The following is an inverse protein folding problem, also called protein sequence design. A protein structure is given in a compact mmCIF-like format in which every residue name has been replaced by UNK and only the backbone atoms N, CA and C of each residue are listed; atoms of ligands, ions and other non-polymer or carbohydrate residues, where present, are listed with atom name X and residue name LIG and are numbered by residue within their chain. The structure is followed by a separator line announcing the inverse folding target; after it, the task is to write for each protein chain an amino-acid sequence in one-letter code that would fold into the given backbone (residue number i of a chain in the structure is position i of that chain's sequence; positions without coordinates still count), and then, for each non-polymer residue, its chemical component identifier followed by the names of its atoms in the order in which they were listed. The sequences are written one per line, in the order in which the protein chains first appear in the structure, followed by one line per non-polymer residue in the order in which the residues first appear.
data_IF_320948033813
#
_entry.id   IF_320948033813
#
_cell.length_a   1.000
_cell.length_b   1.000
_cell.length_c   1.000
_cell.angle_alpha   90.00
_cell.angle_beta   90.00
_cell.angle_gamma   90.00
#
_symmetry.space_group_name_H-M   'P 1'
#
loop_
_entity.id
_entity.type
_entity.pdbx_description
1 polymer ?
#
# COMPACT_ATOMS: atom_id res chain seq x y z
N UNK A 1 -34.18 6.78 10.57
CA UNK A 1 -33.22 7.05 9.45
C UNK A 1 -31.54 6.41 10.57
N UNK A 2 -31.74 4.89 10.51
CA UNK A 2 -30.20 4.35 10.78
C UNK A 2 -29.13 5.09 10.31
N UNK A 3 -28.82 5.95 11.55
CA UNK A 3 -27.04 5.97 11.63
C UNK A 3 -26.09 4.83 10.93
N UNK A 4 -26.13 4.81 9.74
CA UNK A 4 -24.97 3.76 9.35
C UNK A 4 -23.32 3.91 9.67
N UNK A 5 -23.41 3.72 11.04
CA UNK A 5 -22.13 3.92 11.41
C UNK A 5 -21.15 3.12 11.16
N UNK A 6 -20.03 3.48 9.84
CA UNK A 6 -19.04 2.28 9.22
C UNK A 6 -18.06 1.99 10.57
N UNK A 7 -18.16 0.61 9.98
CA UNK A 7 -17.39 -0.18 11.18
C UNK A 7 -15.84 0.23 10.94
N UNK A 8 -14.42 0.12 11.85
CA UNK A 8 -13.52 0.33 11.98
C UNK A 8 -12.98 -0.97 12.07
N UNK A 9 -12.44 -1.91 11.26
CA UNK A 9 -11.59 -2.61 10.63
C UNK A 9 -9.91 -2.59 11.18
N UNK A 10 -9.82 -3.40 12.08
CA UNK A 10 -7.83 -3.24 12.42
C UNK A 10 -7.73 -4.26 11.59
N UNK A 11 -6.32 -4.53 10.60
CA UNK A 11 -5.69 -5.29 10.13
C UNK A 11 -4.40 -5.56 10.50
N UNK A 12 -4.57 -6.03 11.97
CA UNK A 12 -3.23 -6.29 12.92
C UNK A 12 -2.50 -7.51 12.58
N UNK A 13 -2.85 -8.71 11.46
CA UNK A 13 -2.20 -9.63 11.02
C UNK A 13 -2.80 -10.26 9.96
N UNK A 14 -2.04 -10.96 8.97
CA UNK A 14 -2.47 -11.77 7.68
C UNK A 14 -3.77 -12.54 7.67
N UNK A 15 -3.75 -13.22 8.85
CA UNK A 15 -5.42 -14.37 8.97
C UNK A 15 -6.38 -13.83 9.19
N UNK A 16 -6.34 -12.40 9.84
CA UNK A 16 -7.19 -11.70 9.96
C UNK A 16 -8.04 -11.02 8.82
N UNK A 17 -6.87 -10.48 7.85
CA UNK A 17 -7.81 -10.10 6.15
C UNK A 17 -7.79 -10.84 5.80
N UNK A 18 -7.39 -12.15 5.14
CA UNK A 18 -7.60 -13.55 4.86
C UNK A 18 -8.97 -13.76 5.26
N UNK A 19 -9.32 -13.71 6.44
CA UNK A 19 -10.84 -14.42 6.66
C UNK A 19 -11.70 -13.37 6.58
N UNK A 20 -11.27 -12.16 6.56
CA UNK A 20 -12.55 -10.50 6.35
C UNK A 20 -12.62 -10.66 4.47
N UNK A 21 -11.35 -11.53 3.92
CA UNK A 21 -12.18 -11.69 2.52
C UNK A 21 -12.36 -13.40 2.00
N UNK A 22 -12.53 -13.93 2.98
CA UNK A 22 -12.73 -15.51 2.64
C UNK A 22 -11.51 -15.70 1.80
N UNK A 23 -9.76 -15.69 1.87
CA UNK A 23 -8.99 -16.01 1.23
C UNK A 23 -8.04 -17.10 2.46
N UNK A 24 -7.25 -17.90 1.69
CA UNK A 24 -6.02 -19.35 2.91
C UNK A 24 -5.74 -18.52 2.71
N UNK A 25 -4.90 -18.72 4.46
CA UNK A 25 -3.76 -18.50 5.43
C UNK A 25 -2.79 -19.40 5.44
N UNK A 26 -1.77 -19.50 4.23
CA UNK A 26 -0.60 -20.31 4.73
C UNK A 26 0.57 -20.13 5.08
N UNK A 27 0.67 -18.45 5.19
CA UNK A 27 2.00 -18.14 5.98
C UNK A 27 1.47 -17.32 7.24
N UNK A 28 1.73 -17.10 8.49
CA UNK A 28 1.62 -16.07 9.19
C UNK A 28 1.47 -14.78 9.12
N UNK A 29 2.60 -14.42 8.71
CA UNK A 29 3.59 -12.90 8.30
C UNK A 29 3.33 -12.34 6.92
N UNK A 30 3.01 -13.35 5.82
CA UNK A 30 2.91 -12.51 4.72
C UNK A 30 1.53 -13.72 3.93
N UNK A 31 1.29 -13.21 2.98
CA UNK A 31 -0.15 -13.13 2.18
C UNK A 31 0.28 -12.71 0.66
N UNK A 32 0.26 -13.75 -0.12
CA UNK A 32 -0.25 -13.21 -1.97
C UNK A 32 -1.97 -12.83 -1.64
N UNK A 33 -2.44 -11.52 -2.07
CA UNK A 33 -3.87 -11.35 -2.25
C UNK A 33 -4.17 -11.84 -3.96
N UNK A 34 -5.42 -12.35 -3.66
CA UNK A 34 -5.92 -12.26 -5.41
C UNK A 34 -7.52 -12.25 -4.72
N UNK A 35 -8.25 -11.39 -4.75
CA UNK A 35 -9.54 -10.61 -4.55
C UNK A 35 -10.19 -10.89 -5.52
N UNK A 36 -10.18 -11.86 -6.89
CA UNK A 36 -10.83 -12.54 -7.83
C UNK A 36 -11.34 -13.52 -7.20
N UNK A 37 -10.98 -14.07 -6.05
CA UNK A 37 -11.30 -15.27 -5.17
C UNK A 37 -11.54 -15.48 -4.21
N UNK A 38 -11.92 -13.82 -3.61
CA UNK A 38 -12.68 -13.95 -2.20
C UNK A 38 -13.97 -14.29 -2.40
N UNK A 39 -14.30 -14.72 -1.23
CA UNK A 39 -15.69 -15.17 -0.87
C UNK A 39 -16.66 -14.12 -0.07
N UNK A 40 -15.79 -13.31 0.38
CA UNK A 40 -16.58 -12.10 1.08
C UNK A 40 -16.04 -11.06 1.14
N UNK A 41 -16.07 -9.36 1.19
CA UNK A 41 -15.88 -8.52 1.77
C UNK A 41 -16.45 -7.57 2.04
N UNK A 42 -16.20 -6.47 2.80
CA UNK A 42 -16.86 -5.36 3.54
C UNK A 42 -17.23 -4.24 2.41
N UNK A 43 -18.23 -3.77 1.74
CA UNK A 43 -18.54 -3.17 1.33
C UNK A 43 -18.45 -1.64 1.76
N UNK A 44 -18.93 -1.46 2.67
CA UNK A 44 -18.26 -0.25 3.50
C UNK A 44 -17.48 -0.19 5.26
N UNK A 45 -16.47 0.10 5.41
CA UNK A 45 -15.81 -0.04 6.25
C UNK A 45 -14.31 1.04 6.46
N UNK A 46 -13.73 1.21 7.70
CA UNK A 46 -12.72 1.81 7.87
C UNK A 46 -11.62 0.74 8.17
N UNK A 47 -10.80 0.86 7.09
CA UNK A 47 -9.47 -0.33 7.66
C UNK A 47 -8.56 0.57 8.32
N UNK A 48 -7.69 0.06 9.40
CA UNK A 48 -6.79 0.60 10.68
C UNK A 48 -5.53 -0.91 9.69
N UNK A 49 -4.80 -0.74 8.75
CA UNK A 49 -3.46 -1.71 8.57
C UNK A 49 -2.32 -1.17 10.42
N UNK A 50 -1.97 -2.41 10.49
CA UNK A 50 -0.84 -2.82 11.03
C UNK A 50 -0.12 -3.96 10.39
N UNK A 51 0.19 -3.79 8.81
CA UNK A 51 0.76 -4.57 8.17
C UNK A 51 1.06 -3.61 7.03
N UNK A 52 1.94 -4.15 5.83
CA UNK A 52 2.58 -3.36 4.87
C UNK A 52 1.71 -3.85 3.92
N UNK A 53 0.92 -3.29 2.99
CA UNK A 53 0.13 -3.86 1.74
C UNK A 53 0.37 -3.17 0.71
N UNK A 54 0.39 -3.67 -0.53
CA UNK A 54 -0.05 -3.23 -1.66
C UNK A 54 -1.08 -3.90 -2.63
N UNK A 55 -2.04 -3.38 -3.31
CA UNK A 55 -2.70 -4.17 -4.61
C UNK A 55 -2.33 -3.07 -5.64
N UNK A 56 -2.31 -4.06 -6.36
CA UNK A 56 -2.61 -3.95 -7.93
C UNK A 56 -3.98 -4.25 -8.18
N UNK A 57 -4.94 -3.44 -8.78
CA UNK A 57 -5.86 -3.07 -9.22
C UNK A 57 -6.20 -3.37 -10.60
N UNK A 58 -6.68 -4.19 -10.81
CA UNK A 58 -7.44 -4.34 -12.30
C UNK A 58 -8.71 -4.02 -12.74
N UNK A 59 -9.49 -3.55 -11.74
CA UNK A 59 -10.79 -2.76 -12.19
C UNK A 59 -11.23 -1.63 -10.92
N UNK A 60 -11.78 -1.03 -11.57
CA UNK A 60 -12.16 -0.24 -10.91
C UNK A 60 -13.86 -0.60 -9.67
N UNK A 61 -13.66 -0.91 -8.89
CA UNK A 61 -14.70 -1.80 -7.77
C UNK A 61 -15.07 -1.14 -6.73
N UNK A 62 -14.47 0.05 -6.75
CA UNK A 62 -15.20 1.51 -5.34
C UNK A 62 -14.45 2.41 -5.60
N UNK A 63 -14.47 3.54 -4.35
CA UNK A 63 -13.66 4.09 -4.22
C UNK A 63 -12.67 4.18 -2.69
N UNK A 64 -11.92 4.43 -2.69
CA UNK A 64 -10.94 4.84 -1.57
C UNK A 64 -10.18 5.87 -1.01
N UNK A 65 -10.69 6.42 0.37
CA UNK A 65 -10.78 7.63 0.95
C UNK A 65 -9.26 7.49 1.44
N UNK A 66 -8.12 8.27 1.23
CA UNK A 66 -7.12 8.80 2.31
C UNK A 66 -7.08 9.53 2.89
N UNK A 67 -7.30 10.55 3.95
CA UNK A 67 -7.27 11.63 4.29
C UNK A 67 -8.60 12.02 4.13
N UNK A 68 -8.49 13.17 3.34
CA UNK A 68 -9.58 14.26 2.63
C UNK A 68 -9.50 13.38 0.82
N UNK A 69 -8.54 13.05 0.57
CA UNK A 69 -8.68 12.89 -0.83
C UNK A 69 -9.16 11.81 -1.14
N UNK A 70 -9.68 11.58 -2.71
CA UNK A 70 -9.64 10.46 -3.50
C UNK A 70 -8.67 10.02 -4.10
N UNK A 71 -8.38 8.54 -4.19
CA UNK A 71 -7.15 7.85 -4.84
C UNK A 71 -8.12 7.85 -5.97
N UNK A 72 -7.37 8.42 -7.01
CA UNK A 72 -7.93 8.15 -8.62
C UNK A 72 -7.92 6.53 -9.12
N UNK A 73 -8.76 6.19 -8.92
CA UNK A 73 -8.27 4.54 -9.29
C UNK A 73 -8.54 4.27 -10.94
N UNK A 74 -7.79 3.94 -11.46
CA UNK A 74 -7.89 3.41 -12.80
C UNK A 74 -7.41 1.90 -12.79
N UNK A 75 -7.54 1.48 -14.20
CA UNK A 75 -6.65 -0.07 -14.41
C UNK A 75 -5.57 -0.19 -14.42
N UNK A 76 -4.68 -1.08 -14.05
CA UNK A 76 -3.63 -1.23 -13.63
C UNK A 76 -2.54 -0.10 -12.65
N UNK A 77 -3.36 0.38 -11.91
CA UNK A 77 -3.35 1.32 -11.08
C UNK A 77 -2.74 0.78 -9.45
N UNK A 78 -1.49 0.66 -8.92
CA UNK A 78 -0.75 0.39 -7.39
C UNK A 78 -1.22 0.76 -6.55
N UNK A 79 -1.67 0.46 -5.36
CA UNK A 79 -1.67 1.55 -4.27
C UNK A 79 -0.94 0.64 -2.74
N UNK A 80 -0.55 1.33 -2.07
CA UNK A 80 0.47 1.09 -1.19
C UNK A 80 0.08 1.46 0.48
N UNK A 81 -0.32 0.41 1.48
CA UNK A 81 -0.30 1.16 2.66
C UNK A 81 0.94 0.46 3.98
N UNK A 82 0.88 1.50 4.59
CA UNK A 82 1.91 1.09 5.39
C UNK A 82 1.41 1.07 7.10
N UNK A 83 1.96 -0.01 8.17
CA UNK A 83 1.44 0.37 9.22
C UNK A 83 0.92 1.28 10.05
N UNK A 84 -0.17 1.61 10.40
CA UNK A 84 -0.79 2.82 11.13
C UNK A 84 -2.03 3.60 10.25
N UNK A 85 -1.94 3.28 9.31
CA UNK A 85 -2.62 4.04 8.01
C UNK A 85 -4.35 3.32 8.03
N UNK A 86 -5.23 4.36 7.85
CA UNK A 86 -6.38 4.14 8.06
C UNK A 86 -6.88 4.50 6.79
N UNK A 87 -7.60 3.77 5.67
CA UNK A 87 -8.76 3.97 4.71
C UNK A 87 -10.13 3.83 4.84
N UNK A 88 -10.17 4.69 4.23
CA UNK A 88 -12.45 4.64 4.38
C UNK A 88 -12.25 4.07 2.95
N UNK A 89 -12.72 2.63 3.01
CA UNK A 89 -13.45 1.71 1.76
C UNK A 89 -14.81 1.39 1.52
N UNK A 90 -15.12 2.38 0.21
CA UNK A 90 -16.66 1.94 -0.31
C UNK A 90 -16.43 1.24 -1.56
N UNK A 91 -16.82 0.07 -1.71
CA UNK A 91 -17.07 -1.01 -2.57
C UNK A 91 -17.99 -0.87 -2.97
N UNK A 92 -18.25 -1.27 -4.24
CA UNK A 92 -19.89 -0.87 -5.25
C UNK A 92 -20.84 -2.08 -4.80
N UNK A 93 -21.86 -1.90 -4.53
CA UNK A 93 -22.82 -3.11 -4.31
C UNK A 93 -23.01 -4.22 -5.40
N UNK A 94 -22.73 -5.45 -5.36
CA UNK A 94 -22.01 -6.68 -6.31
C UNK A 94 -21.51 -6.41 -7.61
N UNK A 95 -20.50 -5.48 -7.18
CA UNK A 95 -19.37 -5.51 -7.64
C UNK A 95 -17.88 -6.69 -7.36
N UNK A 96 -17.66 -7.74 -7.50
CA UNK A 96 -16.14 -8.51 -6.98
C UNK A 96 -15.03 -7.77 -7.17
N UNK A 97 -14.30 -7.26 -6.41
CA UNK A 97 -13.45 -6.71 -5.50
C UNK A 97 -12.26 -7.81 -6.72
N UNK A 98 -11.60 -6.88 -7.88
CA UNK A 98 -10.43 -7.29 -8.63
C UNK A 98 -9.08 -6.80 -8.36
N UNK A 99 -8.79 -7.38 -7.49
CA UNK A 99 -6.80 -7.16 -7.29
C UNK A 99 -5.73 -7.97 -7.22
N UNK A 100 -4.95 -7.84 -7.27
CA UNK A 100 -3.93 -8.48 -6.97
C UNK A 100 -2.81 -7.96 -5.97
N UNK A 101 -1.94 -8.80 -5.17
CA UNK A 101 -1.23 -7.85 -3.88
C UNK A 101 -0.65 -8.96 -3.18
N UNK A 102 0.13 -8.15 -2.36
CA UNK A 102 0.50 -8.68 -0.89
C UNK A 102 0.72 -7.72 -0.19
N UNK A 103 0.11 -8.94 1.17
CA UNK A 103 0.44 -8.46 2.84
C UNK A 103 1.36 -8.83 3.32
N UNK A 104 1.96 -8.06 4.17
CA UNK A 104 3.31 -8.51 5.05
C UNK A 104 2.84 -7.89 6.32
N UNK A 105 3.63 -8.86 7.74
CA UNK A 105 3.51 -8.14 8.99
C UNK A 105 5.15 -7.68 8.74
N UNK A 106 5.37 -6.53 9.30
CA UNK A 106 6.54 -6.02 9.83
C UNK A 106 7.41 -7.06 10.48
N UNK A 107 7.37 -7.93 11.34
CA UNK A 107 7.70 -9.39 11.77
C UNK A 107 8.87 -9.87 10.66
N UNK A 108 7.86 -9.97 9.46
CA UNK A 108 8.78 -10.40 8.67
C UNK A 108 10.24 -10.18 8.17
N UNK A 109 9.97 -8.36 7.94
CA UNK A 109 11.42 -7.96 7.40
C UNK A 109 11.57 -7.60 8.64
N UNK A 110 11.76 -7.52 9.76
CA UNK A 110 12.81 -7.33 10.98
C UNK A 110 14.14 -8.22 11.14
N UNK A 111 15.09 -7.28 11.13
CA UNK A 111 16.63 -7.91 10.82
C UNK A 111 17.53 -7.90 9.80
N UNK A 112 16.32 -7.94 8.61
CA UNK A 112 16.54 -8.27 7.03
C UNK A 112 17.11 -7.01 6.96
N UNK A 113 17.41 -7.11 5.33
CA UNK A 113 18.15 -5.79 4.71
C UNK A 113 16.86 -4.80 4.15
N UNK A 114 15.71 -5.65 3.46
CA UNK A 114 14.40 -5.23 3.21
C UNK A 114 13.80 -4.02 4.82
N UNK A 115 14.17 -5.15 5.87
CA UNK A 115 13.37 -3.84 6.99
C UNK A 115 14.34 -2.78 7.80
N UNK A 116 15.45 -2.48 7.15
CA UNK A 116 16.35 -1.55 7.35
C UNK A 116 16.24 -0.57 6.23
N UNK A 117 15.35 -1.05 5.07
CA UNK A 117 15.15 -0.45 4.15
C UNK A 117 13.99 0.27 3.63
N UNK A 118 13.05 -0.54 4.42
CA UNK A 118 11.52 -0.26 4.08
C UNK A 118 11.09 1.16 4.22
N UNK A 119 11.47 2.18 4.75
CA UNK A 119 11.45 3.69 5.14
C UNK A 119 11.41 4.69 3.81
N UNK A 120 12.57 4.24 3.11
CA UNK A 120 12.87 4.81 1.46
C UNK A 120 11.79 4.74 0.93
N UNK A 121 11.27 3.65 0.94
CA UNK A 121 9.78 3.40 -0.30
C UNK A 121 9.17 4.63 0.13
N UNK A 122 9.56 5.81 -0.30
CA UNK A 122 7.98 6.97 -0.33
C UNK A 122 6.78 7.32 -0.49
N UNK A 123 6.61 6.04 -1.30
CA UNK A 123 4.76 5.48 -1.51
C UNK A 123 4.57 4.59 -0.08
N UNK A 124 4.62 4.30 0.90
CA UNK A 124 4.13 3.91 1.71
C UNK A 124 4.13 5.32 3.31
N UNK A 125 4.51 6.17 2.93
CA UNK A 125 4.36 7.01 3.75
C UNK A 125 3.26 8.19 3.13
N UNK A 126 2.67 9.16 4.49
CA UNK A 126 1.43 9.68 4.07
C UNK A 126 1.48 10.69 3.99
N UNK A 127 2.54 11.09 2.77
CA UNK A 127 2.68 12.16 2.02
C UNK A 127 1.87 11.87 0.75
N UNK A 128 2.14 11.25 0.36
CA UNK A 128 1.90 10.09 -1.17
C UNK A 128 0.83 10.09 -1.06
N UNK A 129 -0.36 10.50 -1.43
CA UNK A 129 -1.90 10.51 -1.62
C UNK A 129 -1.76 9.65 -3.10
N UNK A 130 -0.72 9.69 -4.01
CA UNK A 130 -0.87 9.23 -5.37
C UNK A 130 -1.34 8.17 -5.38
N UNK A 131 -2.19 7.30 -6.61
CA UNK A 131 -1.81 5.90 -6.80
C UNK A 131 -1.00 5.65 -7.62
N UNK A 132 0.03 4.69 -7.95
CA UNK A 132 0.90 4.50 -9.09
C UNK A 132 0.15 4.15 -10.19
N UNK A 133 0.27 4.83 -11.13
CA UNK A 133 0.04 3.94 -12.51
C UNK A 133 0.99 3.94 -13.63
N UNK A 134 0.34 2.21 -13.91
CA UNK A 134 1.50 1.11 -14.90
C UNK A 134 1.30 1.20 -15.86
N UNK A 135 2.10 0.85 -16.55
CA UNK A 135 1.99 0.57 -18.25
C UNK A 135 1.45 -1.85 -18.35
N UNK A 136 1.29 -1.81 -19.02
CA UNK A 136 1.15 -3.36 -19.10
C UNK A 136 1.98 -3.87 -19.23
N UNK A 137 3.39 -3.78 -19.72
CA UNK A 137 4.50 -4.12 -19.43
C UNK A 137 5.18 -4.16 -17.78
N UNK A 138 5.05 -3.16 -16.81
CA UNK A 138 5.49 -3.12 -15.79
C UNK A 138 4.30 -3.46 -14.65
N UNK A 139 3.09 -4.23 -15.29
CA UNK A 139 2.33 -4.86 -14.88
C UNK A 139 2.65 -6.21 -14.73
N UNK A 140 3.05 -6.71 -15.54
CA UNK A 140 3.65 -8.22 -15.63
C UNK A 140 4.80 -8.27 -14.97
N UNK A 141 5.84 -7.33 -14.86
CA UNK A 141 6.66 -7.42 -14.33
C UNK A 141 6.46 -7.57 -12.28
N UNK A 142 5.58 -6.78 -11.98
CA UNK A 142 4.99 -6.96 -11.10
C UNK A 142 4.56 -7.75 -10.54
N UNK A 143 3.19 -8.56 -11.38
CA UNK A 143 2.84 -10.03 -11.83
C UNK A 143 3.63 -11.28 -11.46
N UNK A 144 4.65 -10.84 -11.92
CA UNK A 144 5.97 -11.93 -11.80
C UNK A 144 6.62 -12.26 -10.63
N UNK A 145 6.85 -10.84 -10.01
CA UNK A 145 7.18 -10.85 -8.49
C UNK A 145 6.56 -11.83 -7.54
N UNK A 146 5.24 -11.40 -7.61
CA UNK A 146 4.14 -11.74 -7.29
C UNK A 146 4.14 -13.24 -6.77
N UNK A 147 4.22 -13.66 -8.17
CA UNK A 147 4.32 -15.37 -8.64
C UNK A 147 4.77 -16.04 -7.96
N UNK A 148 6.44 -15.20 -7.73
CA UNK A 148 7.51 -16.41 -7.38
C UNK A 148 7.78 -16.24 -5.53
N UNK A 149 6.77 -15.08 -4.71
CA UNK A 149 6.15 -15.22 -3.50
C UNK A 149 5.48 -16.22 -3.74
N UNK A 150 4.48 -16.24 -4.65
CA UNK A 150 3.22 -17.76 -4.37
C UNK A 150 4.02 -18.84 -4.55
N UNK A 151 5.41 -19.16 -5.36
CA UNK A 151 5.67 -20.25 -5.72
C UNK A 151 6.57 -20.29 -3.95
N UNK A 152 7.18 -19.75 -3.63
CA UNK A 152 8.11 -19.50 -2.25
C UNK A 152 6.98 -20.32 -0.95
N UNK A 153 5.76 -19.84 -1.33
CA UNK A 153 4.86 -20.26 0.19
C UNK A 153 3.66 -21.58 -0.65
N UNK A 154 3.96 -21.82 -1.40
CA UNK A 154 3.50 -23.31 -2.02
C UNK A 154 4.92 -24.42 -1.52
N UNK A 155 6.21 -24.18 -1.62
CA UNK A 155 6.74 -25.17 -0.69
C UNK A 155 7.23 -24.84 0.20
N UNK A 156 7.25 -26.19 1.30
CA UNK A 156 7.31 -26.39 2.84
C UNK A 156 8.75 -25.37 3.19
N UNK A 157 8.45 -24.77 4.09
CA UNK A 157 9.01 -23.65 4.56
C UNK A 157 10.38 -24.14 5.33
N UNK A 158 11.47 -23.99 4.89
CA UNK A 158 12.75 -23.96 5.54
C UNK A 158 13.85 -22.78 5.82
N UNK A 159 15.04 -22.77 6.18
CA UNK A 159 15.51 -21.62 6.91
C UNK A 159 15.99 -21.26 5.54
N UNK A 160 15.56 -21.06 4.56
CA UNK A 160 15.86 -20.00 3.61
C UNK A 160 14.73 -19.07 2.82
N UNK A 161 13.25 -19.80 3.50
CA UNK A 161 12.04 -19.06 2.94
C UNK A 161 11.88 -17.45 3.23
N UNK A 162 12.46 -17.26 4.52
CA UNK A 162 12.15 -15.88 4.59
C UNK A 162 13.26 -15.08 4.22
N UNK A 163 14.08 -15.53 3.56
CA UNK A 163 15.33 -14.31 2.99
C UNK A 163 14.68 -14.54 1.21
N UNK A 164 14.32 -15.40 0.73
CA UNK A 164 13.82 -15.61 -0.41
C UNK A 164 12.71 -14.48 -0.69
N UNK A 165 11.56 -15.24 0.15
CA UNK A 165 10.03 -13.87 0.09
C UNK A 165 10.38 -12.82 0.20
N UNK A 166 11.45 -11.87 1.79
CA UNK A 166 12.27 -10.86 1.56
C UNK A 166 13.04 -10.37 0.80
N UNK A 167 13.22 -11.17 0.12
CA UNK A 167 14.14 -10.76 -1.42
C UNK A 167 13.46 -10.14 -2.48
N UNK A 168 12.32 -11.39 -2.70
CA UNK A 168 11.30 -10.85 -3.73
C UNK A 168 10.28 -10.27 -3.43
N UNK A 169 9.91 -9.20 -2.02
CA UNK A 169 9.57 -8.07 -1.42
C UNK A 169 10.07 -7.23 -2.11
N UNK A 170 11.70 -6.99 -1.97
CA UNK A 170 12.48 -5.72 -2.06
C UNK A 170 12.53 -5.71 -3.26
N UNK A 171 12.54 -6.64 -4.49
CA UNK A 171 12.54 -6.47 -5.87
C UNK A 171 11.43 -5.81 -6.45
N UNK A 172 10.25 -6.11 -5.60
CA UNK A 172 8.90 -5.68 -6.17
C UNK A 172 8.71 -4.42 -5.91
N UNK A 173 9.33 -4.04 -4.33
CA UNK A 173 9.41 -2.74 -3.43
C UNK A 173 10.07 -2.04 -4.64
N UNK A 174 11.39 -2.14 -5.20
CA UNK A 174 12.71 -1.76 -6.02
C UNK A 174 11.81 -1.39 -7.79
N UNK A 175 10.91 -2.25 -7.74
CA UNK A 175 10.63 -2.45 -9.31
C UNK A 175 9.15 -0.93 -8.94
N UNK A 176 8.45 -0.87 -7.95
CA UNK A 176 7.85 0.41 -7.59
C UNK A 176 8.21 1.25 -7.34
N UNK A 177 9.19 1.56 -7.10
CA UNK A 177 9.94 2.45 -6.79
C UNK A 177 10.57 3.54 -8.02
N UNK A 178 10.96 2.70 -9.19
CA UNK A 178 11.59 2.79 -10.16
C UNK A 178 10.35 3.71 -10.98
N UNK A 179 8.45 3.01 -11.55
CA UNK A 179 7.70 3.25 -11.67
C UNK A 179 7.48 4.72 -11.49
N UNK A 180 7.78 4.76 -9.86
CA UNK A 180 7.20 5.94 -9.14
C UNK A 180 7.72 7.12 -9.52
N UNK A 181 8.99 7.11 -9.30
CA UNK A 181 9.65 8.17 -10.05
C UNK A 181 9.83 8.62 -11.80
N UNK A 182 9.58 7.22 -12.00
CA UNK A 182 9.03 7.83 -13.82
C UNK A 182 7.84 8.48 -13.75
N UNK A 183 6.51 8.15 -13.21
CA UNK A 183 5.57 9.17 -13.19
C UNK A 183 5.40 10.44 -12.65
N UNK A 184 6.67 10.68 -11.67
CA UNK A 184 6.73 11.63 -11.47
C UNK A 184 7.81 12.89 -12.01
N UNK A 185 9.38 12.40 -12.60
CA UNK A 185 10.15 12.54 -13.91
C UNK A 185 8.76 13.45 -14.95
N UNK A 186 8.21 12.37 -15.26
CA UNK A 186 7.20 13.06 -16.79
C UNK A 186 6.27 14.07 -16.20
N UNK A 187 6.13 14.28 -14.78
CA UNK A 187 5.18 15.93 -14.55
C UNK A 187 5.85 16.67 -14.07
N UNK A 188 7.11 16.49 -13.52
CA UNK A 188 8.24 17.79 -12.80
C UNK A 188 8.61 18.40 -13.18
N UNK A 189 8.94 19.65 -14.31
CA UNK A 189 10.47 20.36 -13.84
C UNK A 189 10.28 21.67 -13.19
N UNK A 190 8.92 21.85 -12.93
CA UNK A 190 8.42 23.08 -12.06
C UNK A 190 7.65 22.96 -10.80
N UNK A 191 6.90 21.64 -10.80
CA UNK A 191 5.84 21.70 -9.32
C UNK A 191 6.98 21.35 -8.28
N UNK A 192 7.95 20.11 -8.37
CA UNK A 192 8.68 19.59 -7.11
C UNK A 192 9.16 20.69 -6.47
N UNK A 193 9.83 21.28 -7.55
CA UNK A 193 11.10 22.38 -6.54
C UNK A 193 10.16 23.65 -6.01
N UNK A 194 8.91 23.61 -6.13
CA UNK A 194 7.68 24.92 -5.52
C UNK A 194 7.80 23.78 -4.35
N UNK A 195 7.01 22.56 -3.75
CA UNK A 195 6.60 22.34 -2.97
C UNK A 195 7.81 21.77 -2.36
N UNK A 196 8.38 21.25 -2.56
CA UNK A 196 10.12 21.13 -1.90
C UNK A 196 10.90 22.09 -1.02
N UNK A 197 10.51 23.36 -1.50
CA UNK A 197 11.08 24.60 -1.09
C UNK A 197 9.77 25.20 -0.11
N UNK A 198 8.76 25.05 -0.17
CA UNK A 198 7.70 25.21 0.12
C UNK A 198 7.83 24.51 1.83
N UNK A 199 7.83 22.84 1.84
CA UNK A 199 7.96 22.23 3.12
C UNK A 199 9.20 22.84 3.95
N UNK A 200 10.66 23.08 3.14
CA UNK A 200 11.13 23.55 4.01
C UNK A 200 11.48 24.85 4.58
N UNK A 201 10.64 25.81 4.08
CA UNK A 201 10.12 27.05 4.52
C UNK A 201 9.45 26.87 5.32
N UNK A 202 8.63 25.48 5.57
CA UNK A 202 7.59 25.29 6.81
C UNK A 202 8.07 24.78 8.01
N UNK A 203 9.26 24.08 7.49
CA UNK A 203 10.33 23.17 8.45
C UNK A 203 10.65 24.61 8.76
N UNK A 204 11.72 24.83 8.68
CA UNK A 204 12.32 26.16 9.00
C UNK A 204 11.47 27.03 9.59
N UNK A 205 9.96 27.22 9.50
CA UNK A 205 9.63 28.12 9.98
C UNK A 205 9.03 28.02 11.51
N UNK A 206 8.79 26.52 11.89
CA UNK A 206 7.74 25.62 12.94
C UNK A 206 9.47 25.45 13.43
N UNK A 207 10.84 24.96 13.39
CA UNK A 207 11.68 24.83 14.01
C UNK A 207 11.98 26.55 14.39
N UNK A 208 11.96 27.37 14.17
CA UNK A 208 12.49 28.67 14.56
C UNK A 208 12.02 29.05 15.55
N UNK A 209 12.26 30.75 16.01
CA UNK A 209 11.27 31.39 17.23
C UNK A 209 10.08 32.24 16.25
N UNK A 210 9.79 32.12 15.16
CA UNK A 210 9.08 32.99 14.54
C UNK A 210 7.20 32.57 14.83
N UNK A 211 6.92 31.26 14.96
CA UNK A 211 5.88 30.85 15.49
C UNK A 211 5.29 31.87 17.15
N UNK A 212 6.23 31.28 17.70
CA UNK A 212 5.88 32.56 18.88
C UNK A 212 6.06 33.70 18.97
N UNK A 213 6.61 34.47 17.73
CA UNK A 213 6.57 36.07 17.57
C UNK A 213 5.31 36.58 16.39
N UNK A 214 5.09 36.05 15.97
CA UNK A 214 4.48 36.41 14.68
C UNK A 214 3.02 35.35 14.19
N UNK A 215 2.77 34.45 15.20
CA UNK A 215 1.87 33.58 14.92
C UNK A 215 1.38 32.36 13.64
N UNK A 216 0.58 31.98 13.37
CA UNK A 216 0.22 31.22 12.41
C UNK A 216 -0.14 31.92 11.16
N UNK A 217 0.62 31.62 10.09
CA UNK A 217 0.71 32.00 8.63
C UNK A 217 -0.64 31.97 7.89
#
# INVERSE_FOLDING_TARGET
MEENTKEMIVIDNVDRYNKIFGLETRHPLVSIIDLAKSTTWPTRAWFRYEVYALYLKNVKCGDIKYGRQYYDYQDGTIVCFAPGQITDLEMLPNIQPNAHGILFHPDLIRGTALGQEIKKYSFFSYETNEALHISEEERQTVMDCLQKITIELEHSIDKHSRRLICANIGLLLDYCMRFYERQFDTRNGVDKDIIVRFEHLLNEYFEGDAPQNQGLP
#
